data_IF_584888139803
#
_entry.id   IF_584888139803
#
_cell.length_a   1.000
_cell.length_b   1.000
_cell.length_c   1.000
_cell.angle_alpha   90.00
_cell.angle_beta   90.00
_cell.angle_gamma   90.00
#
_symmetry.space_group_name_H-M   'P 1'
#
loop_
_entity.id
_entity.type
_entity.pdbx_description
1 polymer ?
#
# COMPACT_ATOMS: atom_id res chain seq x y z
N UNK A 1 4.36 42.83 37.81
CA UNK A 1 3.32 41.78 38.30
C UNK A 1 2.04 41.45 37.50
N UNK A 2 2.09 41.96 36.33
CA UNK A 2 0.88 41.49 35.40
C UNK A 2 1.14 40.43 34.85
N UNK A 3 2.53 39.22 34.67
CA UNK A 3 2.63 38.12 34.05
C UNK A 3 1.81 36.59 35.47
N UNK A 4 2.13 37.33 36.71
CA UNK A 4 1.92 36.15 37.46
C UNK A 4 0.11 36.02 37.65
N UNK A 5 -0.67 37.29 37.30
CA UNK A 5 -2.08 37.49 37.28
C UNK A 5 -2.90 36.65 36.63
N UNK A 6 -2.08 36.85 35.11
CA UNK A 6 -2.70 35.85 33.97
C UNK A 6 -2.41 34.46 33.94
N UNK A 7 -0.82 33.82 34.70
CA UNK A 7 -0.98 32.35 35.06
C UNK A 7 -2.02 31.79 36.03
N UNK A 8 -2.28 32.32 36.63
CA UNK A 8 -3.42 31.93 37.49
C UNK A 8 -4.47 32.18 37.48
N UNK A 9 -4.55 32.62 36.30
CA UNK A 9 -6.37 32.77 35.65
C UNK A 9 -6.18 31.79 34.84
N UNK A 10 -5.34 31.41 33.84
CA UNK A 10 -5.06 30.41 33.04
C UNK A 10 -5.23 28.68 33.85
N UNK A 11 -4.57 29.16 34.70
CA UNK A 11 -4.45 27.20 35.84
C UNK A 11 -6.42 27.38 36.17
N UNK A 12 -7.01 28.51 36.50
CA UNK A 12 -7.98 28.28 36.98
C UNK A 12 -9.21 27.98 35.36
N UNK A 13 -9.03 28.66 34.25
CA UNK A 13 -9.94 28.34 33.38
C UNK A 13 -9.92 26.47 32.99
N UNK A 14 -8.71 25.78 33.10
CA UNK A 14 -8.22 24.49 32.43
C UNK A 14 -8.98 23.81 33.80
N UNK A 15 -9.21 24.02 35.08
CA UNK A 15 -9.94 23.69 35.97
C UNK A 15 -11.64 23.04 35.28
N UNK A 16 -12.07 24.18 34.73
CA UNK A 16 -13.38 24.18 34.56
C UNK A 16 -14.12 23.56 33.84
N UNK A 17 -13.19 22.92 32.68
CA UNK A 17 -13.78 22.25 31.54
C UNK A 17 -14.11 20.59 31.83
N UNK A 18 -13.79 20.48 32.82
CA UNK A 18 -14.05 18.55 33.16
C UNK A 18 -15.31 18.12 33.70
N UNK A 19 -16.23 18.79 32.95
CA UNK A 19 -17.93 18.72 33.40
C UNK A 19 -18.76 18.35 32.47
N UNK A 20 -19.70 17.49 32.26
CA UNK A 20 -20.61 17.03 30.87
C UNK A 20 -19.82 16.80 29.58
N UNK A 21 -20.19 15.52 28.91
CA UNK A 21 -21.79 14.07 29.25
C UNK A 21 -21.52 13.02 29.34
N UNK A 22 -21.90 12.27 30.17
CA UNK A 22 -22.58 10.87 29.88
C UNK A 22 -23.78 10.88 28.65
N UNK A 23 -23.53 10.24 27.86
CA UNK A 23 -25.00 9.59 27.33
C UNK A 23 -24.74 8.70 26.25
N UNK A 24 -25.55 7.29 26.85
CA UNK A 24 -25.76 6.20 25.94
C UNK A 24 -25.03 5.18 25.39
N UNK A 25 -25.05 4.55 25.82
CA UNK A 25 -24.56 2.84 25.68
C UNK A 25 -26.77 2.46 24.98
N UNK A 26 -26.41 2.29 23.94
CA UNK A 26 -27.50 1.03 23.18
C UNK A 26 -27.27 -0.51 22.83
N UNK A 27 -27.79 -0.73 23.68
CA UNK A 27 -27.76 -2.67 23.34
C UNK A 27 -29.49 -2.98 22.90
N UNK A 28 -29.35 -2.80 21.70
CA UNK A 28 -30.32 -4.11 21.31
C UNK A 28 -30.04 -5.84 21.14
N UNK A 29 -30.01 -6.45 22.45
CA UNK A 29 -30.32 -7.81 22.42
C UNK A 29 -31.08 -8.25 21.32
N UNK A 30 -30.89 -8.63 19.83
CA UNK A 30 -31.74 -9.54 18.90
C UNK A 30 -30.98 -10.44 19.27
N UNK A 31 -31.94 -11.80 19.11
CA UNK A 31 -31.31 -13.45 19.42
C UNK A 31 -30.97 -13.39 18.06
N UNK A 32 -29.89 -14.09 17.69
CA UNK A 32 -29.45 -15.00 16.31
C UNK A 32 -29.88 -16.42 16.75
N UNK A 33 -30.70 -16.27 15.50
CA UNK A 33 -31.07 -17.91 15.78
C UNK A 33 -30.04 -18.32 13.99
N UNK A 34 -29.02 -19.28 14.23
CA UNK A 34 -28.16 -19.56 13.04
C UNK A 34 -29.42 -19.89 12.26
N UNK A 35 -29.00 -19.21 10.46
CA UNK A 35 -30.18 -20.25 9.44
C UNK A 35 -29.14 -21.31 9.17
N UNK A 36 -29.98 -22.53 9.18
CA UNK A 36 -28.74 -23.49 8.24
C UNK A 36 -28.60 -23.75 7.01
N UNK A 37 -27.22 -24.01 6.77
CA UNK A 37 -26.21 -23.89 6.09
C UNK A 37 -27.02 -24.76 4.96
N UNK A 38 -27.65 -24.48 3.72
CA UNK A 38 -27.94 -25.65 2.63
C UNK A 38 -27.08 -25.03 1.39
N UNK A 39 -26.12 -25.93 1.12
CA UNK A 39 -25.68 -25.57 -0.07
C UNK A 39 -26.54 -25.50 -1.30
N UNK A 40 -26.26 -24.38 -2.11
CA UNK A 40 -26.54 -24.60 -3.23
C UNK A 40 -26.31 -25.75 -4.45
N UNK A 41 -26.93 -26.64 -4.23
CA UNK A 41 -27.09 -27.50 -5.35
C UNK A 41 -28.09 -26.69 -6.86
N UNK A 42 -26.72 -26.95 -7.90
CA UNK A 42 -27.32 -26.92 -9.13
C UNK A 42 -28.34 -27.06 -9.23
N UNK A 43 -29.78 -26.51 -9.89
CA UNK A 43 -31.04 -26.41 -10.46
C UNK A 43 -31.04 -26.18 -12.00
N UNK A 44 -30.92 -27.64 -12.62
CA UNK A 44 -31.26 -27.63 -13.83
C UNK A 44 -32.60 -27.30 -14.35
N UNK A 45 -32.96 -26.81 -15.93
CA UNK A 45 -34.12 -26.14 -16.36
C UNK A 45 -35.06 -27.09 -16.79
N UNK A 46 -36.59 -26.79 -16.66
CA UNK A 46 -37.48 -27.31 -17.45
C UNK A 46 -38.71 -26.90 -17.61
N UNK A 47 -39.06 -27.29 -18.55
CA UNK A 47 -39.60 -26.35 -19.37
C UNK A 47 -40.86 -25.87 -19.68
N UNK A 48 -41.13 -24.57 -20.53
CA UNK A 48 -42.37 -23.64 -20.87
C UNK A 48 -42.69 -24.45 -21.68
N UNK A 49 -44.06 -24.24 -21.36
CA UNK A 49 -45.45 -24.96 -22.89
C UNK A 49 -46.09 -23.12 -22.78
N UNK A 50 -46.65 -23.13 -23.90
CA UNK A 50 -46.68 -22.06 -24.77
C UNK A 50 -47.61 -21.18 -25.13
N UNK A 51 -46.96 -19.54 -25.86
CA UNK A 51 -47.95 -19.08 -26.82
C UNK A 51 -49.47 -18.36 -26.45
N UNK A 52 -50.08 -17.04 -26.81
CA UNK A 52 -48.96 -16.23 -28.36
C UNK A 52 -48.97 -15.00 -28.54
N UNK A 53 -47.35 -15.13 -29.46
CA UNK A 53 -47.66 -14.15 -30.33
C UNK A 53 -48.09 -12.37 -30.50
N UNK A 54 -47.01 -11.34 -30.26
CA UNK A 54 -46.62 -9.94 -30.89
C UNK A 54 -45.32 -9.96 -31.65
N UNK A 55 -45.56 -10.35 -33.23
CA UNK A 55 -45.08 -10.04 -34.09
C UNK A 55 -44.25 -8.76 -34.59
N UNK A 56 -42.62 -9.49 -34.73
CA UNK A 56 -41.80 -8.90 -35.35
C UNK A 56 -41.29 -7.52 -35.86
N UNK A 57 -40.42 -6.79 -36.03
CA UNK A 57 -39.28 -7.39 -36.66
C UNK A 57 -37.66 -7.08 -35.63
N UNK A 58 -36.93 -8.42 -35.82
CA UNK A 58 -35.52 -8.04 -35.67
C UNK A 58 -34.93 -7.58 -37.30
N UNK A 59 -34.02 -7.12 -37.26
CA UNK A 59 -33.05 -6.49 -38.42
C UNK A 59 -32.21 -7.60 -38.74
N UNK A 60 -32.28 -8.42 -40.00
CA UNK A 60 -31.58 -9.48 -40.57
C UNK A 60 -30.14 -9.29 -40.44
N UNK A 61 -29.49 -10.84 -40.79
CA UNK A 61 -28.11 -10.55 -41.30
C UNK A 61 -27.99 -10.17 -43.01
N UNK A 62 -26.80 -9.77 -42.96
CA UNK A 62 -25.70 -10.23 -43.72
C UNK A 62 -26.39 -9.36 -45.32
N UNK A 63 -25.61 -9.33 -46.33
CA UNK A 63 -23.98 -10.03 -46.83
C UNK A 63 -22.71 -8.78 -47.25
N UNK A 64 -21.47 -9.37 -46.79
CA UNK A 64 -19.84 -9.36 -47.57
C UNK A 64 -20.03 -7.66 -48.66
N UNK A 65 -19.17 -7.27 -48.43
CA UNK A 65 -17.76 -7.05 -49.90
C UNK A 65 -16.48 -7.16 -49.54
N UNK A 66 -16.15 -8.10 -50.31
CA UNK A 66 -14.63 -8.35 -50.24
C UNK A 66 -14.16 -7.10 -51.27
N UNK A 67 -12.87 -6.51 -51.15
CA UNK A 67 -12.15 -6.42 -52.01
C UNK A 67 -10.81 -5.92 -51.24
N UNK A 68 -9.43 -7.26 -51.77
CA UNK A 68 -8.38 -6.60 -52.14
C UNK A 68 -6.99 -5.75 -51.04
N UNK A 69 -5.90 -6.13 -50.45
CA UNK A 69 -4.91 -6.79 -50.75
C UNK A 69 -4.05 -5.68 -50.61
N UNK A 70 -2.06 -6.04 -50.90
CA UNK A 70 -1.94 -5.55 -49.44
C UNK A 70 -0.33 -4.45 -49.72
N UNK A 71 0.10 -4.28 -48.84
CA UNK A 71 1.86 -3.78 -48.65
C UNK A 71 2.24 -2.23 -49.27
N UNK A 72 3.33 -1.71 -48.79
CA UNK A 72 4.49 -2.26 -47.88
C UNK A 72 4.87 -1.44 -47.01
N UNK A 73 6.09 -2.36 -46.03
CA UNK A 73 6.57 -1.41 -44.98
C UNK A 73 7.59 -0.49 -45.57
N UNK A 74 7.49 1.05 -44.29
CA UNK A 74 9.01 1.02 -43.61
C UNK A 74 8.94 0.95 -42.91
N UNK A 75 10.50 0.72 -42.30
CA UNK A 75 11.15 -0.02 -41.26
C UNK A 75 11.47 1.83 -40.89
N UNK A 76 11.25 1.84 -39.48
CA UNK A 76 11.67 3.24 -38.55
C UNK A 76 12.88 2.66 -37.69
N UNK A 77 14.05 3.29 -37.66
CA UNK A 77 15.05 2.84 -37.44
C UNK A 77 15.72 2.45 -36.22
N UNK A 78 16.72 1.10 -35.79
CA UNK A 78 17.18 0.51 -35.25
C UNK A 78 18.63 2.05 -34.20
N UNK A 79 18.13 2.19 -32.64
CA UNK A 79 19.36 2.80 -32.38
C UNK A 79 20.53 2.11 -32.35
N UNK A 80 22.16 2.80 -32.94
CA UNK A 80 23.17 2.00 -33.31
C UNK A 80 23.28 2.61 -31.96
N UNK A 81 24.61 1.77 -31.55
CA UNK A 81 25.46 1.87 -29.64
C UNK A 81 26.56 2.80 -30.18
N UNK A 82 25.98 3.83 -29.58
CA UNK A 82 27.11 4.94 -29.20
C UNK A 82 28.02 4.84 -28.08
N UNK A 83 29.25 4.48 -27.98
CA UNK A 83 30.51 4.08 -27.16
C UNK A 83 30.60 5.06 -26.72
N UNK A 84 30.70 5.90 -25.64
CA UNK A 84 31.91 6.75 -24.47
C UNK A 84 31.79 6.22 -23.50
N UNK A 85 32.74 5.13 -23.00
CA UNK A 85 33.51 5.09 -21.83
C UNK A 85 34.73 6.38 -21.67
N UNK A 86 34.76 6.69 -20.59
CA UNK A 86 35.88 7.60 -19.92
C UNK A 86 36.13 6.41 -18.67
N UNK A 87 37.47 6.26 -19.15
CA UNK A 87 38.57 5.79 -17.96
C UNK A 87 38.07 5.66 -16.71
N UNK A 88 38.70 4.90 -15.86
CA UNK A 88 38.70 4.72 -14.38
C UNK A 88 39.86 5.49 -14.11
N UNK A 89 39.57 6.20 -13.13
CA UNK A 89 41.12 6.89 -12.68
C UNK A 89 41.25 5.92 -11.16
N UNK A 90 42.36 5.29 -11.25
CA UNK A 90 43.14 5.00 -9.98
C UNK A 90 44.25 5.51 -10.32
N UNK A 91 45.08 6.02 -8.62
CA UNK A 91 46.22 5.48 -8.33
C UNK A 91 45.85 5.96 -6.68
N UNK A 92 46.13 4.32 -6.15
CA UNK A 92 47.12 3.99 -5.05
C UNK A 92 47.14 5.03 -3.65
N UNK A 93 47.98 4.86 -2.81
CA UNK A 93 47.95 3.75 -1.93
C UNK A 93 47.64 4.25 -0.43
N UNK A 94 46.73 3.68 0.36
CA UNK A 94 47.25 3.81 1.88
C UNK A 94 47.26 2.44 2.66
N UNK A 95 48.08 1.38 2.80
CA UNK A 95 48.36 0.44 3.61
C UNK A 95 47.71 0.81 5.35
N UNK A 96 47.26 0.26 5.83
CA UNK A 96 47.13 -0.27 7.12
C UNK A 96 45.82 -1.52 7.76
N UNK A 97 46.92 -2.66 7.60
CA UNK A 97 46.77 -3.32 8.49
C UNK A 97 45.30 -3.23 9.57
N UNK A 98 44.86 -4.15 9.24
CA UNK A 98 44.52 -5.49 10.29
C UNK A 98 43.63 -6.57 9.73
N UNK A 99 44.07 -7.74 9.21
CA UNK A 99 42.94 -8.75 8.94
C UNK A 99 42.78 -9.62 10.11
N UNK A 100 41.45 -9.45 11.01
CA UNK A 100 40.76 -10.40 11.35
C UNK A 100 40.56 -11.44 11.18
N UNK A 101 41.91 -12.02 11.76
CA UNK A 101 41.35 -13.52 10.81
C UNK A 101 39.86 -14.32 11.37
N UNK A 102 38.95 -14.76 10.21
CA UNK A 102 37.59 -15.64 11.14
C UNK A 102 37.98 -16.93 11.74
N UNK A 103 38.51 -16.91 12.68
CA UNK A 103 38.55 -18.33 13.24
C UNK A 103 37.24 -18.93 13.36
N UNK A 104 36.80 -20.35 12.12
CA UNK A 104 35.60 -21.16 12.42
C UNK A 104 35.75 -21.63 14.00
N UNK A 105 34.09 -21.21 14.48
CA UNK A 105 33.84 -22.14 15.90
C UNK A 105 34.75 -23.56 15.97
N UNK A 106 35.51 -24.16 17.01
CA UNK A 106 35.77 -25.46 17.30
C UNK A 106 35.09 -26.04 17.94
N UNK A 107 34.14 -26.75 17.12
CA UNK A 107 33.11 -28.02 17.66
C UNK A 107 33.85 -29.00 18.17
N UNK A 108 33.66 -28.93 19.60
CA UNK A 108 34.56 -30.15 20.60
C UNK A 108 32.83 -30.86 20.60
N UNK A 109 33.24 -32.05 19.73
CA UNK A 109 32.25 -33.17 20.20
C UNK A 109 32.83 -34.11 21.03
N UNK A 110 32.06 -33.94 21.65
CA UNK A 110 32.43 -34.85 23.39
C UNK A 110 31.35 -36.26 22.94
N UNK A 111 32.18 -37.18 22.66
CA UNK A 111 30.83 -38.80 22.81
C UNK A 111 31.23 -39.02 24.35
N UNK A 112 29.53 -38.96 24.33
CA UNK A 112 28.66 -39.36 25.87
C UNK A 112 28.05 -38.39 26.79
N UNK A 113 27.58 -37.54 26.30
CA UNK A 113 26.07 -36.60 27.10
C UNK A 113 25.00 -36.93 26.28
N UNK A 114 24.00 -36.73 27.16
CA UNK A 114 22.14 -37.31 27.01
C UNK A 114 22.46 -36.17 25.90
N UNK A 115 21.35 -36.08 25.26
CA UNK A 115 20.92 -35.10 24.39
C UNK A 115 20.28 -33.63 25.21
N UNK A 116 21.62 -32.49 25.00
CA UNK A 116 20.97 -31.10 25.50
C UNK A 116 19.92 -30.85 24.75
N UNK A 117 18.80 -30.47 25.03
CA UNK A 117 17.40 -30.01 24.99
C UNK A 117 17.51 -28.68 24.22
N UNK A 118 17.77 -27.85 23.06
CA UNK A 118 18.06 -27.08 22.68
C UNK A 118 17.26 -25.77 23.71
N UNK A 119 18.15 -24.35 24.00
CA UNK A 119 17.70 -23.49 24.94
C UNK A 119 16.37 -22.66 24.20
N UNK A 120 15.26 -22.26 24.25
CA UNK A 120 14.41 -21.99 24.09
C UNK A 120 14.65 -20.24 23.40
N UNK A 121 14.52 -20.44 22.39
CA UNK A 121 14.64 -18.97 21.73
C UNK A 121 14.12 -18.04 21.99
N UNK A 122 15.32 -17.41 22.72
CA UNK A 122 14.59 -15.72 23.49
C UNK A 122 14.84 -15.02 22.21
N UNK A 123 13.64 -14.16 21.53
CA UNK A 123 12.83 -13.32 20.59
C UNK A 123 13.65 -11.86 20.87
N UNK A 124 14.77 -12.08 20.58
CA UNK A 124 15.20 -10.96 21.34
C UNK A 124 14.46 -9.13 20.44
N UNK A 125 13.70 -8.43 21.35
CA UNK A 125 13.14 -6.91 21.04
C UNK A 125 13.63 -6.31 20.54
N UNK A 126 14.92 -5.84 20.15
CA UNK A 126 15.56 -5.21 19.70
C UNK A 126 15.45 -4.85 18.05
N UNK A 127 15.16 -5.77 16.99
CA UNK A 127 14.58 -5.64 15.53
C UNK A 127 13.76 -5.28 15.35
N UNK A 128 12.73 -5.07 16.23
CA UNK A 128 11.20 -5.08 16.10
C UNK A 128 11.55 -3.53 15.72
N UNK A 129 12.09 -2.53 16.57
CA UNK A 129 12.30 -1.04 16.99
C UNK A 129 12.77 -0.27 15.77
N UNK A 130 13.97 -0.85 15.45
CA UNK A 130 14.63 -0.73 13.84
C UNK A 130 13.71 -0.98 12.20
N UNK A 131 12.87 -1.97 12.61
CA UNK A 131 11.76 -2.28 11.42
C UNK A 131 10.83 -1.20 11.74
N UNK A 132 10.52 -0.98 12.83
CA UNK A 132 9.78 0.18 13.15
C UNK A 132 10.11 1.56 12.05
N UNK A 133 11.18 2.05 12.93
CA UNK A 133 11.72 3.28 12.82
C UNK A 133 11.90 3.60 10.70
N UNK A 134 12.39 2.22 10.08
CA UNK A 134 12.19 1.98 8.86
C UNK A 134 10.91 2.70 8.63
N UNK A 135 9.75 1.42 8.78
CA UNK A 135 8.28 1.80 8.12
C UNK A 135 7.51 3.51 8.39
N UNK A 136 7.94 4.12 9.41
CA UNK A 136 7.65 5.42 9.80
C UNK A 136 8.49 6.04 8.97
N UNK A 137 10.07 6.02 8.59
CA UNK A 137 10.39 6.71 7.74
C UNK A 137 10.33 6.59 6.15
N UNK A 138 9.63 5.52 5.53
CA UNK A 138 9.53 5.14 4.28
C UNK A 138 7.79 5.35 4.19
N UNK A 139 7.33 5.33 5.26
CA UNK A 139 6.01 6.12 5.00
C UNK A 139 5.99 7.26 4.68
N UNK A 140 6.20 8.39 5.58
CA UNK A 140 6.53 9.92 4.97
C UNK A 140 7.50 10.25 4.03
N UNK A 141 8.28 9.19 3.25
CA UNK A 141 9.39 9.22 1.93
C UNK A 141 7.86 9.04 0.66
N UNK A 142 7.13 8.05 1.05
CA UNK A 142 5.87 7.81 0.39
C UNK A 142 4.72 8.74 0.19
N UNK A 143 4.22 9.46 1.20
CA UNK A 143 3.46 10.17 1.39
C UNK A 143 4.06 12.17 0.59
N UNK A 144 5.14 12.13 1.07
CA UNK A 144 6.19 13.09 0.44
C UNK A 144 6.34 13.66 -1.41
N UNK A 145 6.57 11.84 -2.01
CA UNK A 145 6.82 11.93 -2.76
C UNK A 145 5.48 12.03 -3.73
N UNK A 146 4.33 11.40 -3.28
CA UNK A 146 3.06 11.16 -3.33
C UNK A 146 2.77 12.98 -3.81
N UNK A 147 2.81 13.68 -2.58
CA UNK A 147 2.66 15.22 -2.53
C UNK A 147 2.75 16.27 -3.96
N UNK A 148 4.57 15.47 -4.39
CA UNK A 148 4.95 16.08 -5.23
C UNK A 148 4.84 16.08 -6.45
N UNK A 149 4.54 14.74 -6.93
CA UNK A 149 3.31 14.49 -7.89
C UNK A 149 2.10 15.16 -8.23
N UNK A 150 1.25 15.13 -6.97
CA UNK A 150 0.23 15.98 -6.91
C UNK A 150 0.52 17.44 -7.30
N UNK A 151 1.82 18.19 -6.97
CA UNK A 151 2.14 19.60 -6.87
C UNK A 151 2.49 19.74 -8.36
N UNK A 152 3.93 18.54 -9.04
CA UNK A 152 3.82 18.71 -10.38
C UNK A 152 3.13 18.59 -11.59
N UNK A 153 1.71 18.09 -11.52
CA UNK A 153 0.43 17.97 -12.47
C UNK A 153 0.25 19.49 -12.70
N UNK A 154 0.70 20.41 -14.18
CA UNK A 154 0.06 21.72 -14.58
C UNK A 154 -1.16 21.45 -15.88
N UNK A 155 -1.53 20.31 -16.17
CA UNK A 155 -2.34 19.61 -17.22
C UNK A 155 -3.96 19.83 -16.69
N UNK A 156 -4.97 20.23 -17.16
CA UNK A 156 -6.21 19.70 -16.65
C UNK A 156 -6.22 18.64 -16.81
N UNK A 157 -7.18 17.73 -15.89
CA UNK A 157 -7.40 16.42 -15.68
C UNK A 157 -9.15 16.51 -15.99
N UNK A 158 -9.34 15.14 -16.51
CA UNK A 158 -10.60 14.18 -16.92
C UNK A 158 -11.37 14.00 -15.64
N UNK A 159 -12.45 13.71 -15.98
CA UNK A 159 -13.40 13.21 -14.87
C UNK A 159 -12.65 12.15 -13.93
N UNK A 160 -12.43 10.89 -14.97
CA UNK A 160 -11.20 9.57 -13.80
C UNK A 160 -10.65 10.34 -13.31
N UNK A 161 -9.57 11.05 -13.49
CA UNK A 161 -8.34 11.61 -13.44
C UNK A 161 -8.45 12.72 -11.76
N UNK A 162 -9.76 13.07 -12.07
CA UNK A 162 -10.50 13.92 -10.65
C UNK A 162 -10.89 12.98 -9.48
N UNK A 163 -11.46 12.00 -9.91
CA UNK A 163 -11.81 10.94 -9.21
C UNK A 163 -10.12 9.88 -8.18
N UNK A 164 -9.47 9.86 -9.27
CA UNK A 164 -8.11 9.05 -9.13
C UNK A 164 -7.66 10.23 -7.62
N UNK A 165 -7.22 11.67 -7.97
CA UNK A 165 -7.02 12.66 -7.52
C UNK A 165 -7.65 12.41 -5.98
N UNK A 166 -9.41 12.30 -6.16
CA UNK A 166 -9.89 11.95 -4.81
C UNK A 166 -9.50 11.10 -3.85
N UNK A 167 -9.29 10.23 -4.38
CA UNK A 167 -8.35 8.97 -4.11
C UNK A 167 -6.85 8.79 -3.64
N UNK A 168 -6.45 9.57 -4.46
CA UNK A 168 -4.90 9.84 -3.68
C UNK A 168 -4.83 10.66 -2.07
N UNK A 169 -5.96 11.49 -2.16
CA UNK A 169 -6.11 12.53 -0.82
C UNK A 169 -6.72 11.46 0.17
N UNK A 170 -7.94 10.67 -0.21
CA UNK A 170 -8.16 9.94 0.95
C UNK A 170 -7.43 8.90 0.95
N UNK A 171 -6.48 8.31 0.41
CA UNK A 171 -5.36 7.38 1.16
C UNK A 171 -4.15 8.39 1.58
N UNK A 172 -3.88 9.74 1.75
CA UNK A 172 -3.11 10.35 2.31
C UNK A 172 -3.42 10.37 3.75
N UNK A 173 -5.15 10.97 3.89
CA UNK A 173 -5.56 10.93 5.05
C UNK A 173 -5.65 10.10 5.82
N UNK A 174 -5.76 8.96 5.79
CA UNK A 174 -5.72 7.80 6.03
C UNK A 174 -4.78 7.36 6.48
N UNK A 175 -3.37 7.56 5.55
CA UNK A 175 -2.04 7.22 6.13
C UNK A 175 -1.31 8.06 7.44
N UNK A 176 -2.04 8.85 7.30
CA UNK A 176 -1.95 10.23 8.55
C UNK A 176 -2.59 9.78 9.72
N UNK A 177 -3.71 9.32 9.92
CA UNK A 177 -4.67 8.58 10.77
C UNK A 177 -4.07 7.50 11.19
N UNK A 178 -3.37 6.47 10.51
CA UNK A 178 -2.99 5.19 10.63
C UNK A 178 -1.39 5.76 11.35
N UNK A 179 -0.72 6.31 10.93
CA UNK A 179 0.38 6.82 11.66
C UNK A 179 0.23 7.27 13.27
N UNK A 180 -0.78 8.22 13.23
CA UNK A 180 -1.00 9.07 14.52
C UNK A 180 -1.23 7.54 15.76
N UNK A 181 -2.14 6.52 14.85
CA UNK A 181 -2.78 5.91 15.68
C UNK A 181 -1.51 4.54 15.99
N UNK A 182 -0.48 4.85 15.47
CA UNK A 182 0.90 3.97 15.47
C UNK A 182 0.76 2.61 14.82
N UNK A 183 -0.40 2.11 13.68
CA UNK A 183 -0.71 1.40 12.91
C UNK A 183 0.41 1.59 11.67
N UNK A 184 1.79 1.24 11.84
CA UNK A 184 2.67 1.79 11.00
C UNK A 184 2.63 0.92 9.48
N UNK A 185 1.71 -0.21 9.82
CA UNK A 185 1.57 -1.69 8.72
C UNK A 185 0.39 -0.88 7.58
N UNK A 186 -0.49 -0.47 8.29
CA UNK A 186 -1.13 0.35 7.82
C UNK A 186 -1.13 1.53 7.00
N UNK A 187 -0.99 2.64 7.56
CA UNK A 187 -0.39 3.72 7.22
C UNK A 187 0.72 3.42 5.95
N UNK A 188 1.88 2.54 5.83
CA UNK A 188 2.63 2.42 5.15
C UNK A 188 2.28 1.82 3.57
N UNK A 189 0.72 1.06 4.02
CA UNK A 189 0.28 0.12 2.55
C UNK A 189 -1.12 1.53 1.67
N UNK A 190 -1.37 2.40 3.18
CA UNK A 190 -1.66 3.76 2.20
C UNK A 190 -1.03 4.40 1.85
N UNK A 191 -0.14 5.02 2.10
CA UNK A 191 0.89 5.60 1.41
C UNK A 191 1.46 5.19 0.37
N UNK A 192 1.69 3.79 0.10
CA UNK A 192 1.88 3.30 -1.13
C UNK A 192 1.06 3.18 -1.75
N UNK A 193 0.02 2.92 -1.79
CA UNK A 193 -1.60 3.23 -2.37
C UNK A 193 -1.69 4.60 -3.91
N UNK A 194 -1.46 5.69 -2.77
CA UNK A 194 -1.23 6.75 -2.76
C UNK A 194 -0.49 6.80 -3.70
N UNK A 195 0.83 6.98 -3.50
CA UNK A 195 2.05 7.10 -4.33
C UNK A 195 1.74 6.51 -5.94
N UNK A 196 1.37 5.27 -6.05
CA UNK A 196 1.52 4.60 -7.03
C UNK A 196 0.05 5.03 -7.44
N UNK A 197 -1.48 5.48 -7.76
CA UNK A 197 -1.97 6.34 -8.16
C UNK A 197 -1.52 7.69 -8.36
N UNK A 198 -0.97 8.33 -7.87
CA UNK A 198 -0.03 9.41 -7.88
C UNK A 198 1.14 9.15 -9.51
N UNK A 199 1.78 8.53 -9.40
CA UNK A 199 2.69 8.12 -10.45
C UNK A 199 2.16 7.83 -12.03
N UNK A 200 0.64 6.95 -11.42
CA UNK A 200 -0.28 7.05 -12.65
C UNK A 200 -1.24 8.15 -13.36
N UNK A 201 -0.97 9.27 -12.30
CA UNK A 201 -1.95 10.23 -12.67
C UNK A 201 -1.14 11.33 -13.10
N UNK A 202 0.91 11.37 -12.91
CA UNK A 202 1.44 12.26 -13.71
C UNK A 202 2.33 12.06 -14.87
N UNK A 203 1.92 10.52 -15.13
CA UNK A 203 2.18 10.29 -16.40
C UNK A 203 1.51 10.78 -18.02
#
# INVERSE_FOLDING_TARGET
>A
MMRSRHSVLLLVLVLAFVSGCKKKQKTPKAAQQPPAITAPATQEPTPQKPTPAVEVPLPEKQPETATAKPAPAKPRPKPSPRKTAPKPVEPKPAENTTVAKATPPRIVVQPGGPPAEPPPATVVPELSHTEEAHRRLTTEQLMQSTESNLKSLRRVLNEQERAMLQQIQLFLTQSREASQAQDLVRAHNLALKAHLLSDELVR
#
